data_IF_243781740223
#
_entry.id   IF_243781740223
#
_cell.length_a   1.000
_cell.length_b   1.000
_cell.length_c   1.000
_cell.angle_alpha   90.00
_cell.angle_beta   90.00
_cell.angle_gamma   90.00
#
_symmetry.space_group_name_H-M   'P 1'
#
loop_
_entity.id
_entity.type
_entity.pdbx_description
1 polymer ?
#
# COMPACT_ATOMS: atom_id res chain seq x y z
N UNK A 1 -8.04 7.87 -2.21
CA UNK A 1 -8.09 6.14 -0.83
C UNK A 1 -8.50 6.36 0.06
N UNK A 2 -8.74 5.50 0.49
CA UNK A 2 -9.69 5.69 2.27
C UNK A 2 -8.53 6.02 3.24
N UNK A 3 -8.14 7.27 2.83
CA UNK A 3 -7.19 7.63 3.71
C UNK A 3 -7.77 8.90 4.48
N UNK A 4 -7.96 8.98 5.79
CA UNK A 4 -7.95 9.83 6.82
C UNK A 4 -7.73 11.15 5.82
N UNK A 5 -8.12 11.93 5.69
CA UNK A 5 -7.59 13.58 5.22
C UNK A 5 -7.83 14.34 6.73
N UNK A 6 -8.28 14.31 7.57
CA UNK A 6 -8.14 14.94 8.82
C UNK A 6 -8.19 13.54 10.29
N UNK A 7 -7.57 14.27 10.91
CA UNK A 7 -8.23 13.33 12.65
C UNK A 7 -9.56 13.20 12.65
N UNK A 8 -10.42 11.89 13.04
CA UNK A 8 -11.32 11.56 13.27
C UNK A 8 -11.76 11.30 14.80
N UNK A 9 -12.08 11.86 16.16
CA UNK A 9 -12.04 11.67 17.22
C UNK A 9 -13.14 10.68 17.28
N UNK A 10 -13.31 9.23 17.06
CA UNK A 10 -13.96 8.28 17.83
C UNK A 10 -14.80 8.67 18.82
N UNK A 11 -14.08 9.02 19.87
CA UNK A 11 -14.71 9.30 21.29
C UNK A 11 -15.78 10.28 21.60
N UNK A 12 -15.46 11.49 20.86
CA UNK A 12 -16.18 12.52 20.44
C UNK A 12 -18.10 12.20 20.48
N UNK A 13 -18.60 12.75 21.37
CA UNK A 13 -20.15 12.51 21.85
C UNK A 13 -21.37 13.97 20.83
N UNK A 14 -21.60 13.01 20.12
CA UNK A 14 -22.78 13.39 18.98
C UNK A 14 -24.11 13.59 19.25
N UNK A 15 -24.65 14.17 19.74
CA UNK A 15 -26.17 14.03 20.59
C UNK A 15 -26.03 13.35 21.72
N UNK A 16 -26.72 11.94 21.80
CA UNK A 16 -26.52 10.95 22.54
C UNK A 16 -25.84 9.59 22.83
N UNK A 17 -24.47 9.75 21.58
CA UNK A 17 -23.83 8.43 21.26
C UNK A 17 -22.33 8.88 20.83
N UNK A 18 -21.52 8.61 21.02
CA UNK A 18 -19.88 8.78 20.46
C UNK A 18 -19.99 8.47 18.61
N UNK A 19 -19.30 9.45 18.31
CA UNK A 19 -19.29 8.72 16.82
C UNK A 19 -18.98 7.14 16.28
N UNK A 20 -17.83 7.09 17.02
CA UNK A 20 -17.59 5.83 16.84
C UNK A 20 -18.97 4.44 16.89
N UNK A 21 -19.90 4.73 18.31
CA UNK A 21 -21.37 4.07 18.00
C UNK A 21 -22.27 4.20 17.35
N UNK A 22 -22.58 5.54 16.67
CA UNK A 22 -23.18 5.77 15.73
C UNK A 22 -22.92 5.53 14.11
N UNK A 23 -21.37 4.72 13.59
CA UNK A 23 -20.83 4.06 12.91
C UNK A 23 -20.97 3.11 13.00
N UNK A 24 -20.79 2.42 13.86
CA UNK A 24 -21.06 0.62 14.09
C UNK A 24 -22.67 0.47 14.07
N UNK A 25 -23.79 1.57 13.86
CA UNK A 25 -25.33 0.90 14.19
C UNK A 25 -25.21 1.40 12.62
N UNK A 26 -24.65 2.17 11.81
CA UNK A 26 -24.75 2.18 10.49
C UNK A 26 -23.95 1.35 9.34
N UNK A 27 -22.95 0.72 9.84
CA UNK A 27 -22.39 -0.39 9.81
C UNK A 27 -22.82 -2.13 9.79
N UNK A 28 -23.72 -2.14 10.56
CA UNK A 28 -24.20 -3.29 11.28
C UNK A 28 -22.88 -4.01 12.08
N UNK A 29 -22.97 -4.22 13.38
CA UNK A 29 -22.07 -4.73 14.67
C UNK A 29 -21.94 -6.04 13.72
N UNK A 30 -22.31 -7.04 12.87
CA UNK A 30 -21.56 -8.18 12.14
C UNK A 30 -20.60 -7.88 11.32
N UNK A 31 -20.93 -6.60 10.89
CA UNK A 31 -19.67 -6.42 9.73
C UNK A 31 -18.32 -6.01 10.63
N UNK A 32 -18.57 -5.00 11.61
CA UNK A 32 -17.41 -4.61 12.59
C UNK A 32 -16.67 -6.01 13.17
N UNK A 33 -18.00 -6.48 13.97
CA UNK A 33 -17.16 -7.65 14.43
C UNK A 33 -15.72 -8.33 14.41
N UNK A 34 -15.70 -8.71 13.63
CA UNK A 34 -14.61 -9.44 13.07
C UNK A 34 -13.10 -8.53 13.48
N UNK A 35 -13.04 -7.13 13.11
CA UNK A 35 -12.10 -6.09 13.85
C UNK A 35 -12.05 -6.04 15.28
N UNK A 36 -13.46 -5.55 15.25
CA UNK A 36 -13.47 -5.31 17.09
C UNK A 36 -12.84 -6.42 17.92
N UNK A 37 -13.25 -7.75 17.75
CA UNK A 37 -12.56 -9.11 18.45
C UNK A 37 -10.94 -8.88 17.82
N UNK A 38 -10.81 -8.46 16.89
CA UNK A 38 -8.84 -8.17 16.78
C UNK A 38 -8.19 -7.35 17.48
N UNK A 39 -9.38 -6.19 17.54
CA UNK A 39 -8.62 -4.98 17.89
C UNK A 39 -9.05 -5.01 19.85
N UNK A 40 -9.54 -6.04 20.35
CA UNK A 40 -9.53 -5.78 21.82
C UNK A 40 -11.29 -4.92 21.79
N UNK A 41 -11.92 -4.77 21.13
CA UNK A 41 -12.95 -3.86 21.53
C UNK A 41 -12.76 -2.55 21.84
N UNK A 42 -11.24 -2.17 21.20
CA UNK A 42 -11.27 -0.85 20.82
C UNK A 42 -11.47 -0.28 19.57
N UNK A 43 -12.30 0.56 19.14
CA UNK A 43 -13.13 1.54 18.52
C UNK A 43 -11.85 1.87 17.36
N UNK A 44 -10.86 2.76 18.07
CA UNK A 44 -9.91 3.33 17.51
C UNK A 44 -9.33 2.46 16.58
N UNK A 45 -8.46 1.28 17.36
CA UNK A 45 -7.95 0.08 16.65
C UNK A 45 -8.88 -0.80 15.57
N UNK A 46 -9.85 -0.98 16.00
CA UNK A 46 -11.11 -1.36 15.21
C UNK A 46 -11.40 -0.70 13.54
N UNK A 47 -11.52 0.51 13.71
CA UNK A 47 -11.99 1.42 12.60
C UNK A 47 -10.92 1.45 11.88
N UNK A 48 -9.36 1.75 12.24
CA UNK A 48 -7.84 1.46 11.45
C UNK A 48 -7.81 0.59 10.57
N UNK A 49 -8.31 -0.58 11.27
CA UNK A 49 -7.90 -2.08 11.01
C UNK A 49 -9.39 -2.29 9.51
N UNK A 50 -10.36 -1.51 9.44
CA UNK A 50 -11.80 -1.59 8.54
C UNK A 50 -10.97 -0.76 7.53
N UNK A 51 -10.65 0.52 8.17
CA UNK A 51 -10.02 1.19 6.70
C UNK A 51 -9.11 0.81 6.15
N UNK A 52 -8.00 -0.09 6.87
CA UNK A 52 -7.04 -0.53 5.87
C UNK A 52 -7.54 -1.28 5.12
N UNK A 53 -8.53 -2.35 5.81
CA UNK A 53 -9.21 -3.75 5.02
C UNK A 53 -9.56 -2.90 3.66
N UNK A 54 -10.57 -1.54 3.97
CA UNK A 54 -11.24 -1.09 2.49
C UNK A 54 -10.13 -0.73 1.53
N UNK A 55 -9.07 -0.32 2.24
CA UNK A 55 -7.89 0.62 1.30
C UNK A 55 -6.93 -0.87 0.80
N UNK A 56 -7.07 -1.45 1.12
CA UNK A 56 -6.27 -2.96 0.85
C UNK A 56 -7.45 -3.56 -0.50
N UNK A 57 -8.28 -3.93 -0.28
CA UNK A 57 -9.41 -4.55 -1.13
C UNK A 57 -9.70 -3.31 -2.37
N UNK A 58 -9.78 -1.76 -2.26
CA UNK A 58 -9.37 -0.89 -3.12
C UNK A 58 -8.28 -1.51 -4.09
N UNK A 59 -7.24 -1.24 -3.07
CA UNK A 59 -6.13 -1.94 -3.82
C UNK A 59 -5.46 -2.44 -5.11
N UNK A 60 -6.24 -4.17 -5.22
CA UNK A 60 -6.36 -4.93 -5.38
C UNK A 60 -7.12 -4.79 -6.68
N UNK A 61 -8.41 -4.10 -6.70
CA UNK A 61 -9.48 -3.58 -7.99
C UNK A 61 -8.78 -3.74 -9.13
N UNK A 62 -7.95 -3.15 -8.62
CA UNK A 62 -6.83 -2.52 -10.54
C UNK A 62 -6.30 -3.99 -11.09
N UNK A 63 -5.80 -4.55 -10.53
CA UNK A 63 -4.93 -6.00 -10.98
C UNK A 63 -5.74 -7.02 -11.23
N UNK A 64 -7.19 -7.15 -10.51
CA UNK A 64 -8.31 -8.14 -10.89
C UNK A 64 -8.71 -7.58 -11.94
N UNK A 65 -8.97 -6.74 -11.93
CA UNK A 65 -9.89 -5.79 -13.37
C UNK A 65 -9.26 -6.29 -14.94
N UNK A 66 -7.76 -5.89 -14.12
CA UNK A 66 -6.89 -6.56 -15.58
C UNK A 66 -6.68 -7.52 -15.50
N UNK A 67 -6.62 -8.20 -14.70
CA UNK A 67 -6.31 -9.49 -15.08
C UNK A 67 -7.82 -10.31 -15.98
N UNK A 68 -8.97 -9.74 -15.13
CA UNK A 68 -10.81 -10.22 -15.73
C UNK A 68 -10.82 -10.05 -16.98
N UNK A 69 -10.38 -8.43 -17.70
CA UNK A 69 -10.19 -8.31 -19.15
C UNK A 69 -9.37 -9.11 -19.62
N UNK A 70 -8.10 -9.38 -19.93
CA UNK A 70 -6.56 -9.88 -20.19
C UNK A 70 -6.98 -11.55 -20.54
N UNK A 71 -7.97 -11.76 -19.63
CA UNK A 71 -8.59 -13.62 -19.30
C UNK A 71 -9.49 -13.25 -20.26
N UNK A 72 -10.51 -12.84 -19.85
CA UNK A 72 -12.06 -12.90 -21.13
C UNK A 72 -11.66 -12.22 -22.75
N UNK A 73 -10.70 -11.78 -23.15
CA UNK A 73 -10.32 -11.45 -24.45
C UNK A 73 -9.69 -12.42 -24.84
N UNK A 74 -8.39 -13.08 -24.20
CA UNK A 74 -8.00 -14.20 -24.41
C UNK A 74 -8.65 -16.02 -24.57
N UNK A 75 -9.72 -15.73 -24.34
CA UNK A 75 -10.57 -16.87 -24.09
C UNK A 75 -10.98 -16.83 -25.49
N UNK A 76 -11.82 -15.11 -25.67
CA UNK A 76 -12.64 -14.86 -26.72
C UNK A 76 -11.39 -15.35 -28.02
N UNK A 77 -10.29 -14.59 -27.92
CA UNK A 77 -9.77 -15.06 -29.44
C UNK A 77 -9.64 -16.36 -29.79
N UNK A 78 -9.42 -17.50 -28.69
CA UNK A 78 -8.95 -18.65 -28.18
C UNK A 78 -10.20 -19.36 -29.53
N UNK A 79 -11.52 -19.06 -28.87
CA UNK A 79 -12.97 -19.53 -29.31
C UNK A 79 -12.64 -19.29 -30.64
N UNK A 80 -12.88 -18.14 -31.54
CA UNK A 80 -12.95 -17.29 -32.28
C UNK A 80 -11.93 -17.62 -33.48
N UNK A 81 -10.89 -18.57 -33.08
CA UNK A 81 -9.89 -19.50 -34.05
C UNK A 81 -10.34 -20.42 -34.07
N UNK A 82 -10.70 -21.46 -32.55
CA UNK A 82 -11.45 -22.48 -32.59
C UNK A 82 -12.72 -22.74 -33.34
N UNK A 83 -13.64 -21.59 -33.50
CA UNK A 83 -15.01 -21.82 -34.47
C UNK A 83 -15.06 -21.35 -35.39
N UNK A 84 -13.77 -20.17 -36.00
CA UNK A 84 -13.68 -20.12 -37.28
C UNK A 84 -14.78 -18.94 -37.61
N UNK A 85 -15.03 -17.91 -36.73
CA UNK A 85 -16.28 -17.25 -36.34
C UNK A 85 -15.89 -16.08 -35.63
N UNK A 86 -16.66 -14.72 -35.82
CA UNK A 86 -16.72 -13.99 -35.03
C UNK A 86 -17.86 -14.10 -34.30
N UNK A 87 -18.40 -14.52 -34.28
CA UNK A 87 -19.94 -14.88 -33.55
C UNK A 87 -19.96 -16.21 -32.83
N UNK A 88 -19.15 -16.58 -32.42
CA UNK A 88 -18.61 -17.75 -31.93
C UNK A 88 -19.95 -18.10 -30.80
N UNK A 89 -20.47 -17.13 -29.98
CA UNK A 89 -21.19 -17.10 -28.80
C UNK A 89 -22.66 -17.28 -29.40
N UNK A 90 -22.83 -17.78 -30.96
CA UNK A 90 -23.97 -18.12 -31.24
C UNK A 90 -24.22 -19.49 -31.99
N UNK A 91 -22.77 -20.32 -31.99
CA UNK A 91 -22.52 -21.46 -32.34
C UNK A 91 -22.99 -22.40 -31.75
N UNK A 92 -24.01 -23.41 -32.59
CA UNK A 92 -24.70 -24.38 -31.84
C UNK A 92 -23.63 -25.56 -31.38
N UNK A 93 -22.39 -25.58 -31.74
CA UNK A 93 -21.63 -26.78 -31.54
C UNK A 93 -20.83 -26.25 -29.68
N UNK A 94 -21.09 -24.71 -29.86
CA UNK A 94 -20.39 -23.90 -28.46
C UNK A 94 -21.54 -23.94 -27.21
N UNK A 95 -22.55 -24.29 -27.84
CA UNK A 95 -23.59 -23.46 -27.16
C UNK A 95 -24.14 -25.40 -26.26
N UNK A 96 -23.86 -25.96 -27.10
CA UNK A 96 -24.20 -27.52 -26.93
C UNK A 96 -22.73 -27.93 -25.94
N UNK A 97 -21.49 -27.33 -26.11
CA UNK A 97 -20.23 -28.09 -25.39
C UNK A 97 -21.01 -26.94 -23.82
N UNK A 98 -21.74 -26.09 -24.23
CA UNK A 98 -22.09 -25.35 -22.97
C UNK A 98 -22.71 -26.24 -21.66
N UNK A 99 -22.03 -26.18 -20.10
CA UNK A 99 -22.65 -26.50 -18.71
C UNK A 99 -24.22 -25.70 -18.73
N UNK A 100 -24.92 -26.34 -18.31
CA UNK A 100 -26.30 -26.05 -17.35
C UNK A 100 -25.76 -24.12 -16.80
N UNK A 101 -24.91 -24.66 -15.91
CA UNK A 101 -24.52 -22.96 -15.54
C UNK A 101 -23.74 -22.22 -16.39
N UNK A 102 -22.78 -22.49 -17.07
CA UNK A 102 -22.36 -21.89 -18.38
C UNK A 102 -23.26 -21.00 -18.95
N UNK A 103 -24.19 -22.24 -19.66
CA UNK A 103 -25.24 -21.87 -20.74
C UNK A 103 -26.31 -20.49 -19.77
N UNK A 104 -26.84 -20.88 -18.38
CA UNK A 104 -27.50 -19.57 -17.61
C UNK A 104 -26.65 -18.42 -17.92
N UNK A 105 -25.33 -18.61 -17.82
CA UNK A 105 -24.29 -17.62 -17.23
C UNK A 105 -24.28 -16.68 -18.65
N UNK A 106 -24.09 -17.53 -19.95
CA UNK A 106 -24.30 -16.65 -21.29
C UNK A 106 -25.77 -16.40 -21.55
N UNK A 107 -26.78 -16.67 -21.24
CA UNK A 107 -27.73 -16.32 -21.46
C UNK A 107 -28.33 -14.63 -20.62
N UNK A 108 -28.14 -14.75 -19.23
CA UNK A 108 -27.91 -13.65 -18.80
C UNK A 108 -27.05 -12.77 -19.31
N UNK A 109 -25.66 -13.01 -19.49
CA UNK A 109 -24.83 -12.37 -20.29
C UNK A 109 -25.22 -11.17 -21.73
N UNK A 110 -26.15 -12.20 -22.38
CA UNK A 110 -27.02 -11.61 -23.40
C UNK A 110 -28.14 -10.90 -23.16
N UNK A 111 -28.88 -11.22 -22.15
CA UNK A 111 -29.85 -10.25 -21.90
C UNK A 111 -29.67 -9.21 -21.06
N UNK A 112 -28.83 -9.05 -20.79
CA UNK A 112 -27.73 -7.68 -20.10
C UNK A 112 -27.02 -6.78 -21.04
N UNK A 113 -26.52 -7.63 -22.35
CA UNK A 113 -25.84 -6.86 -23.03
C UNK A 113 -26.95 -5.82 -23.83
N UNK A 114 -26.29 -4.61 -24.30
CA UNK A 114 -27.11 -3.56 -25.08
C UNK A 114 -27.22 -3.51 -26.52
N UNK A 115 -26.58 -4.77 -27.19
CA UNK A 115 -26.95 -5.86 -28.67
C UNK A 115 -26.27 -6.67 -28.33
N UNK A 116 -26.88 -7.50 -29.77
CA UNK A 116 -26.36 -9.43 -29.23
C UNK A 116 -24.93 -9.31 -30.22
N UNK A 117 -24.05 -8.17 -30.45
CA UNK A 117 -22.70 -8.21 -30.82
C UNK A 117 -21.93 -9.30 -29.78
N UNK A 118 -20.68 -9.63 -30.24
CA UNK A 118 -19.93 -10.04 -29.05
C UNK A 118 -19.73 -9.39 -28.36
N UNK A 119 -18.76 -8.06 -28.49
CA UNK A 119 -18.69 -7.29 -27.53
C UNK A 119 -19.01 -6.79 -26.22
N UNK A 120 -20.37 -6.83 -26.73
CA UNK A 120 -21.35 -6.58 -25.68
C UNK A 120 -22.01 -7.59 -24.84
N UNK A 121 -21.47 -8.73 -25.42
CA UNK A 121 -21.88 -10.13 -24.19
C UNK A 121 -21.08 -10.23 -23.65
N UNK A 122 -19.91 -10.39 -24.02
CA UNK A 122 -18.37 -10.67 -23.43
C UNK A 122 -18.33 -9.40 -22.37
N UNK A 123 -18.45 -8.00 -22.62
CA UNK A 123 -18.29 -7.11 -21.62
C UNK A 123 -19.46 -7.40 -20.86
N UNK A 124 -20.83 -7.79 -21.15
CA UNK A 124 -22.14 -7.71 -19.96
C UNK A 124 -21.71 -9.51 -19.13
N UNK A 125 -20.59 -10.43 -19.68
CA UNK A 125 -20.57 -11.57 -18.96
C UNK A 125 -19.36 -11.28 -17.68
N UNK A 126 -19.89 -12.45 -16.80
CA UNK A 126 -18.97 -12.62 -15.65
C UNK A 126 -17.61 -13.29 -15.17
N UNK A 127 -16.87 -13.20 -14.33
CA UNK A 127 -15.66 -13.39 -14.04
C UNK A 127 -16.07 -14.94 -14.08
N UNK A 128 -16.38 -15.13 -13.14
CA UNK A 128 -17.12 -16.58 -12.79
C UNK A 128 -17.19 -17.74 -14.22
N UNK A 129 -18.13 -16.65 -15.39
CA UNK A 129 -18.52 -17.74 -16.05
C UNK A 129 -17.30 -17.66 -17.16
N UNK A 130 -16.12 -16.73 -17.27
CA UNK A 130 -14.81 -17.13 -17.99
C UNK A 130 -13.83 -18.30 -17.38
N UNK A 131 -13.69 -18.26 -15.98
CA UNK A 131 -13.30 -19.23 -14.74
C UNK A 131 -14.12 -20.37 -15.23
N UNK A 132 -14.88 -20.88 -15.36
CA UNK A 132 -15.42 -22.06 -15.77
C UNK A 132 -15.17 -22.70 -16.76
N UNK A 133 -15.25 -21.69 -18.03
CA UNK A 133 -14.56 -22.16 -19.28
C UNK A 133 -13.62 -23.28 -19.12
N UNK A 134 -12.39 -23.15 -18.07
CA UNK A 134 -11.23 -23.62 -18.28
C UNK A 134 -11.75 -24.87 -17.34
N UNK A 135 -12.22 -25.26 -16.72
CA UNK A 135 -13.00 -26.29 -15.92
C UNK A 135 -12.69 -27.44 -16.58
N UNK A 136 -12.06 -28.75 -16.03
CA UNK A 136 -12.24 -30.46 -16.64
C UNK A 136 -13.60 -30.37 -17.18
N UNK A 137 -14.63 -30.07 -16.91
CA UNK A 137 -15.88 -30.44 -18.18
C UNK A 137 -15.49 -30.09 -19.94
N UNK A 138 -14.85 -29.26 -20.05
CA UNK A 138 -13.96 -28.64 -21.07
C UNK A 138 -13.19 -28.82 -21.62
N UNK A 139 -12.27 -30.41 -21.14
CA UNK A 139 -10.95 -30.44 -21.74
C UNK A 139 -10.76 -30.91 -23.19
N UNK A 140 -12.26 -31.62 -23.41
CA UNK A 140 -12.21 -32.36 -24.87
C UNK A 140 -11.99 -31.07 -26.14
N UNK A 141 -12.06 -29.53 -25.74
CA UNK A 141 -12.10 -28.80 -26.27
C UNK A 141 -10.72 -27.97 -26.00
N UNK A 142 -10.39 -27.87 -24.38
CA UNK A 142 -8.86 -27.57 -24.47
C UNK A 142 -7.97 -28.13 -24.68
N UNK A 143 -7.64 -29.55 -24.91
CA UNK A 143 -6.95 -30.35 -24.93
C UNK A 143 -6.27 -29.87 -26.67
N UNK A 144 -7.10 -29.34 -27.65
CA UNK A 144 -6.49 -28.92 -28.85
C UNK A 144 -6.25 -27.21 -29.09
N UNK A 145 -6.46 -26.83 -27.91
CA UNK A 145 -6.46 -25.54 -27.71
C UNK A 145 -5.64 -24.82 -26.74
N UNK A 146 -5.67 -25.49 -25.75
CA UNK A 146 -4.77 -24.55 -24.79
C UNK A 146 -3.73 -24.30 -25.56
N UNK A 147 -2.38 -24.66 -26.36
CA UNK A 147 -1.40 -24.39 -26.53
C UNK A 147 -1.00 -22.74 -27.03
N UNK A 148 -2.30 -22.76 -27.62
CA UNK A 148 -2.36 -21.41 -28.20
C UNK A 148 -3.02 -19.98 -27.44
N UNK A 149 -3.07 -20.69 -25.70
CA UNK A 149 -3.53 -19.86 -24.70
C UNK A 149 -2.74 -18.83 -24.15
N UNK A 150 -1.15 -18.81 -23.92
CA UNK A 150 -0.02 -18.45 -23.29
C UNK A 150 0.55 -17.45 -24.87
N UNK A 151 1.12 -16.40 -24.32
CA UNK A 151 2.00 -15.50 -25.06
C UNK A 151 3.47 -15.78 -24.32
N UNK A 152 3.17 -16.63 -23.12
CA UNK A 152 4.41 -16.96 -21.86
C UNK A 152 5.40 -18.14 -22.51
N UNK A 153 6.68 -17.92 -22.39
CA UNK A 153 7.26 -19.40 -21.92
C UNK A 153 7.47 -20.27 -20.64
N UNK A 154 6.52 -19.65 -19.79
CA UNK A 154 5.74 -20.39 -18.49
C UNK A 154 5.00 -21.46 -18.76
N UNK A 155 5.68 -22.77 -18.28
CA UNK A 155 4.69 -24.20 -18.38
C UNK A 155 3.69 -24.01 -17.07
N UNK A 156 2.90 -24.06 -17.64
CA UNK A 156 1.27 -24.57 -16.31
C UNK A 156 0.70 -25.24 -17.36
N UNK A 157 0.24 -26.19 -16.53
CA UNK A 157 -0.81 -26.76 -17.32
C UNK A 157 -2.40 -26.41 -17.25
N UNK A 158 -2.90 -26.59 -17.84
CA UNK A 158 -4.65 -26.09 -17.77
C UNK A 158 -5.03 -25.97 -16.34
N UNK A 159 -5.13 -27.61 -15.85
CA UNK A 159 -5.27 -27.92 -14.23
C UNK A 159 -4.73 -26.75 -13.56
N UNK A 160 -3.86 -27.01 -13.24
CA UNK A 160 -2.67 -25.53 -12.53
C UNK A 160 -3.12 -24.10 -12.61
N UNK A 161 -3.53 -23.98 -13.95
CA UNK A 161 -4.60 -22.60 -14.56
C UNK A 161 -5.77 -22.58 -13.84
N UNK A 162 -6.85 -23.36 -14.32
CA UNK A 162 -7.68 -22.93 -13.65
C UNK A 162 -7.65 -22.92 -11.85
N UNK A 163 -6.69 -23.73 -11.48
CA UNK A 163 -7.23 -23.64 -10.17
C UNK A 163 -6.53 -22.45 -9.44
N UNK A 164 -5.47 -21.94 -10.52
CA UNK A 164 -5.17 -20.89 -9.86
C UNK A 164 -6.14 -19.27 -10.61
N UNK A 165 -6.67 -19.46 -11.41
CA UNK A 165 -8.10 -18.35 -11.81
C UNK A 165 -8.92 -18.70 -10.55
N UNK A 166 -9.35 -19.45 -10.64
CA UNK A 166 -10.25 -20.18 -9.18
C UNK A 166 -10.37 -19.92 -7.88
N UNK A 167 -8.67 -19.99 -7.15
CA UNK A 167 -8.42 -19.39 -5.95
C UNK A 167 -8.62 -17.53 -6.17
N UNK A 168 -8.38 -16.90 -7.54
CA UNK A 168 -8.28 -15.89 -7.41
C UNK A 168 -10.43 -15.26 -7.63
N UNK A 169 -10.51 -15.95 -8.11
CA UNK A 169 -11.84 -15.56 -8.60
C UNK A 169 -13.04 -15.80 -7.15
N UNK A 170 -12.54 -16.70 -6.33
CA UNK A 170 -12.87 -16.34 -5.13
C UNK A 170 -12.48 -15.57 -3.99
N UNK A 171 -11.56 -15.44 -3.70
CA UNK A 171 -11.10 -14.16 -3.62
C UNK A 171 -11.17 -12.54 -3.81
N UNK A 172 -11.91 -12.51 -5.46
CA UNK A 172 -12.07 -11.45 -5.83
C UNK A 172 -13.56 -10.93 -5.66
N UNK A 173 -14.45 -12.30 -5.41
CA UNK A 173 -15.81 -12.67 -5.01
C UNK A 173 -15.85 -12.05 -3.74
N UNK A 174 -15.08 -12.50 -2.57
CA UNK A 174 -14.58 -11.55 -1.56
C UNK A 174 -14.86 -10.59 -0.89
N UNK A 175 -14.11 -9.72 -2.20
CA UNK A 175 -13.83 -8.40 -2.19
C UNK A 175 -14.95 -7.67 -2.93
N UNK A 176 -15.93 -8.09 -4.08
CA UNK A 176 -17.06 -7.82 -4.43
C UNK A 176 -18.46 -7.45 -3.48
N UNK A 177 -18.38 -8.34 -2.44
CA UNK A 177 -18.65 -8.58 -1.23
C UNK A 177 -18.48 -7.90 -0.30
N UNK A 178 -17.96 -7.16 -0.03
CA UNK A 178 -16.93 -6.13 0.89
C UNK A 178 -16.74 -7.13 1.99
N UNK A 179 -16.09 -8.58 2.31
CA UNK A 179 -16.21 -9.11 3.33
C UNK A 179 -14.90 -8.77 4.00
N UNK A 180 -14.57 -9.02 4.85
CA UNK A 180 -12.66 -8.74 5.46
C UNK A 180 -11.71 -9.66 4.67
N UNK A 181 -10.50 -9.02 4.31
CA UNK A 181 -9.85 -10.14 3.44
C UNK A 181 -8.04 -10.19 4.13
N UNK A 182 -8.30 -9.55 5.64
CA UNK A 182 -6.85 -9.19 6.55
C UNK A 182 -6.45 -10.93 6.88
N UNK A 183 -7.70 -11.58 7.15
CA UNK A 183 -7.13 -12.90 7.58
C UNK A 183 -6.93 -13.75 6.31
N UNK A 184 -6.97 -13.56 5.43
CA UNK A 184 -6.90 -14.19 4.13
C UNK A 184 -5.60 -13.92 3.45
N UNK A 185 -4.44 -14.57 2.64
CA UNK A 185 -3.49 -14.20 2.66
C UNK A 185 -3.56 -13.54 1.35
N UNK A 186 -3.57 -12.08 1.29
CA UNK A 186 -3.64 -11.26 0.33
C UNK A 186 -2.62 -10.80 -0.47
N UNK A 187 -1.13 -11.13 0.08
CA UNK A 187 -0.07 -10.43 -0.24
C UNK A 187 -0.12 -11.80 -1.47
N UNK A 188 -0.53 -13.50 -0.96
CA UNK A 188 -0.26 -14.22 -2.40
C UNK A 188 -1.35 -14.26 -3.46
N UNK A 189 -2.27 -13.64 -2.70
CA UNK A 189 -3.03 -13.69 -3.77
C UNK A 189 -2.93 -12.32 -5.13
N UNK A 190 -2.56 -11.99 -4.27
CA UNK A 190 -1.74 -10.28 -5.41
C UNK A 190 -0.57 -10.98 -6.30
N UNK A 191 0.31 -11.73 -5.61
CA UNK A 191 1.55 -12.58 -6.63
C UNK A 191 0.61 -13.67 -7.43
N UNK A 192 -0.78 -14.34 -6.80
CA UNK A 192 -1.04 -15.39 -7.77
C UNK A 192 -2.36 -14.48 -8.93
N UNK A 193 -2.22 -13.33 -9.08
CA UNK A 193 -3.02 -12.36 -10.16
C UNK A 193 -2.00 -11.98 -11.22
N UNK A 194 -0.87 -11.00 -10.85
CA UNK A 194 0.45 -10.93 -11.31
C UNK A 194 0.71 -12.88 -12.07
N UNK A 195 1.00 -13.53 -11.63
CA UNK A 195 1.33 -15.04 -12.08
C UNK A 195 0.45 -15.46 -13.37
N UNK A 196 -0.90 -15.37 -12.58
CA UNK A 196 -2.07 -15.17 -13.60
C UNK A 196 -2.15 -14.60 -15.36
N UNK A 197 -1.72 -12.89 -14.99
CA UNK A 197 -1.51 -12.42 -16.09
C UNK A 197 -0.26 -12.27 -16.62
N UNK A 198 0.62 -12.43 -16.28
CA UNK A 198 2.39 -12.69 -16.77
C UNK A 198 2.07 -14.44 -17.75
N UNK A 199 1.13 -15.52 -16.94
CA UNK A 199 1.37 -16.44 -17.96
C UNK A 199 0.28 -16.15 -19.43
N UNK A 200 -0.67 -15.44 -19.20
CA UNK A 200 -1.59 -14.99 -20.65
C UNK A 200 -0.61 -13.97 -21.24
N UNK A 201 0.10 -12.95 -20.91
CA UNK A 201 0.92 -12.19 -21.36
C UNK A 201 2.67 -11.48 -20.30
N UNK A 202 3.25 -11.29 -20.59
CA UNK A 202 4.55 -11.04 -19.65
C UNK A 202 4.41 -9.47 -20.04
N UNK A 203 4.16 -9.21 -20.59
CA UNK A 203 4.66 -7.45 -20.79
C UNK A 203 2.87 -6.23 -20.35
N UNK A 204 1.97 -7.40 -19.81
CA UNK A 204 0.55 -6.52 -19.34
C UNK A 204 1.09 -7.20 -17.78
N UNK A 205 1.74 -7.74 -17.57
CA UNK A 205 2.10 -8.83 -16.20
C UNK A 205 2.94 -7.16 -15.63
N UNK A 206 4.24 -6.98 -16.08
CA UNK A 206 5.12 -5.59 -16.07
C UNK A 206 4.42 -4.13 -15.58
N UNK A 207 3.41 -4.13 -16.82
CA UNK A 207 2.65 -3.22 -17.14
C UNK A 207 1.89 -3.03 -15.46
N UNK A 208 0.98 -4.15 -14.68
CA UNK A 208 0.44 -4.12 -13.85
C UNK A 208 0.79 -3.89 -12.92
N UNK A 209 2.15 -4.53 -12.57
CA UNK A 209 3.17 -4.40 -11.02
C UNK A 209 3.70 -3.06 -11.34
N UNK A 210 3.70 -2.14 -11.89
CA UNK A 210 4.47 -0.46 -12.31
C UNK A 210 3.37 -0.17 -11.88
N UNK A 211 1.94 -0.11 -11.92
CA UNK A 211 0.86 1.16 -11.79
C UNK A 211 0.38 0.38 -10.41
N UNK A 212 0.63 -1.10 -9.96
CA UNK A 212 -0.69 -1.15 -8.95
C UNK A 212 0.27 -0.43 -7.55
N UNK A 213 -0.66 -0.21 -6.78
CA UNK A 213 -0.28 0.19 -5.53
C UNK A 213 -0.59 -0.49 -4.42
N UNK A 214 -0.86 -1.91 -4.44
CA UNK A 214 -1.22 -2.81 -3.33
C UNK A 214 0.21 -2.81 -2.75
N UNK A 215 1.26 -3.16 -3.20
CA UNK A 215 2.52 -3.40 -2.32
C UNK A 215 2.43 -1.73 -1.41
N UNK A 216 2.41 -0.53 -1.78
CA UNK A 216 2.40 0.52 -0.94
C UNK A 216 0.92 0.18 0.24
N UNK A 217 0.10 -0.33 -0.30
CA UNK A 217 -1.24 -0.41 0.92
C UNK A 217 -0.48 -1.12 2.39
N UNK A 218 0.33 -1.94 1.94
CA UNK A 218 0.44 -3.37 2.57
C UNK A 218 1.46 -3.12 3.14
N UNK A 219 2.38 -1.97 3.07
CA UNK A 219 3.20 -1.22 3.84
C UNK A 219 2.63 -0.76 4.72
N UNK A 220 1.43 -0.08 4.57
CA UNK A 220 0.98 1.09 5.29
C UNK A 220 -0.37 0.00 6.62
N UNK A 221 0.13 -1.14 6.74
CA UNK A 221 -0.42 -1.58 7.50
C UNK A 221 -0.42 -0.79 9.12
N UNK A 222 -1.69 -1.12 10.01
CA UNK A 222 -1.81 -0.41 11.19
C UNK A 222 -1.13 -1.36 12.26
N UNK A 223 -0.08 -0.82 12.54
CA UNK A 223 1.00 -1.12 14.15
C UNK A 223 -0.02 -1.87 14.88
N UNK A 224 0.24 -2.76 15.91
CA UNK A 224 -0.72 -3.25 17.43
C UNK A 224 -0.90 -2.12 18.03
N UNK A 225 -0.79 -0.98 18.16
CA UNK A 225 -0.74 -0.19 18.89
C UNK A 225 -2.20 0.54 18.05
N UNK A 226 -2.80 0.53 16.77
CA UNK A 226 -3.64 0.95 15.60
C UNK A 226 -3.04 1.98 15.10
N UNK A 227 -1.84 2.76 15.15
CA UNK A 227 -1.44 3.96 14.15
C UNK A 227 -1.38 2.98 12.99
N UNK A 228 -0.94 3.87 12.12
CA UNK A 228 -0.71 3.90 10.62
C UNK A 228 0.88 3.46 10.35
N UNK A 229 1.21 2.38 9.94
CA UNK A 229 2.80 2.40 9.86
C UNK A 229 3.55 3.04 8.55
N UNK A 230 4.60 3.09 8.06
CA UNK A 230 5.43 3.00 9.25
C UNK A 230 5.72 3.78 10.57
N UNK A 231 5.99 3.40 11.27
CA UNK A 231 6.17 3.98 12.43
C UNK A 231 7.20 5.46 12.65
N UNK A 232 7.38 6.05 13.22
CA UNK A 232 8.38 6.98 13.11
C UNK A 232 9.91 6.09 13.54
N UNK A 233 9.41 5.17 14.76
CA UNK A 233 10.99 4.49 15.07
C UNK A 233 11.45 3.38 14.16
N UNK A 234 10.69 3.51 12.78
CA UNK A 234 11.03 2.03 11.81
C UNK A 234 11.59 3.19 10.95
N UNK A 235 11.74 4.71 11.01
CA UNK A 235 12.35 5.41 9.79
C UNK A 235 13.46 6.25 10.27
N UNK A 236 13.39 6.16 12.08
CA UNK A 236 14.49 7.09 12.42
C UNK A 236 15.61 6.92 12.47
N UNK A 237 16.98 7.82 12.11
CA UNK A 237 18.24 7.31 12.16
C UNK A 237 18.60 7.39 13.40
N UNK A 238 19.52 6.51 13.46
CA UNK A 238 20.24 6.05 14.98
C UNK A 238 21.52 6.41 15.48
N UNK A 239 21.81 7.19 14.22
CA UNK A 239 23.21 7.90 14.29
C UNK A 239 23.23 9.03 15.02
N UNK A 240 23.21 9.30 16.04
CA UNK A 240 23.17 11.00 16.80
C UNK A 240 23.63 10.72 18.28
N UNK A 241 23.87 12.43 18.30
CA UNK A 241 24.45 12.65 19.74
C UNK A 241 23.46 13.31 20.66
N UNK A 242 23.64 12.87 21.92
CA UNK A 242 23.01 13.97 22.71
C UNK A 242 24.22 14.79 23.34
N UNK A 243 23.64 16.32 23.51
CA UNK A 243 24.49 17.16 23.94
C UNK A 243 24.05 18.12 24.27
N UNK A 244 24.62 18.87 25.56
CA UNK A 244 24.06 20.15 26.21
C UNK A 244 24.92 21.71 25.65
N UNK A 245 24.39 22.87 25.31
CA UNK A 245 25.12 23.96 24.72
C UNK A 245 26.17 23.70 25.36
N UNK A 246 26.74 23.72 26.91
CA UNK A 246 27.83 23.93 27.36
C UNK A 246 29.03 22.72 27.08
N UNK A 247 28.57 21.83 26.10
CA UNK A 247 29.64 20.74 25.95
C UNK A 247 30.42 21.11 24.84
N UNK A 248 31.58 20.85 25.45
CA UNK A 248 32.74 21.07 24.24
C UNK A 248 32.72 20.28 23.01
N UNK A 249 32.88 20.67 22.07
CA UNK A 249 32.87 19.88 20.93
C UNK A 249 33.79 18.93 20.01
N UNK A 250 34.88 19.18 20.91
CA UNK A 250 36.02 17.81 20.50
C UNK A 250 36.21 16.99 20.84
N UNK A 251 35.51 16.38 22.33
CA UNK A 251 34.82 15.42 22.80
C UNK A 251 33.68 14.52 21.89
N UNK A 252 33.14 15.56 21.23
CA UNK A 252 31.38 14.80 20.57
C UNK A 252 31.62 13.64 19.48
N UNK A 253 31.03 12.52 19.61
CA UNK A 253 31.36 11.93 18.59
C UNK A 253 31.08 12.00 17.08
N UNK A 254 31.82 11.64 16.04
CA UNK A 254 31.06 11.87 14.73
C UNK A 254 29.48 11.24 14.29
N UNK A 255 28.77 11.89 15.19
CA UNK A 255 27.23 11.41 14.63
C UNK A 255 26.65 11.89 13.65
N UNK A 256 26.01 11.60 12.46
CA UNK A 256 25.87 12.42 11.52
C UNK A 256 24.85 13.35 12.46
N UNK A 257 23.67 13.27 13.72
CA UNK A 257 23.15 13.99 14.05
C UNK A 257 23.63 14.78 15.47
N UNK A 258 23.45 15.97 16.04
CA UNK A 258 23.84 16.29 17.00
C UNK A 258 22.80 16.68 17.51
N UNK A 259 21.93 16.17 18.72
CA UNK A 259 21.24 17.12 19.57
C UNK A 259 21.21 17.60 20.85
N UNK A 260 20.68 19.30 20.79
CA UNK A 260 20.98 19.87 21.90
C UNK A 260 19.86 20.16 22.31
N UNK A 261 19.65 19.64 23.51
CA UNK A 261 18.83 19.20 23.99
C UNK A 261 17.90 20.04 25.15
N UNK A 262 18.73 21.28 25.18
CA UNK A 262 18.48 22.61 26.61
C UNK A 262 18.33 23.82 24.94
N UNK A 263 18.66 23.18 24.10
CA UNK A 263 18.28 24.39 22.90
C UNK A 263 17.62 24.17 22.14
N UNK A 264 16.57 22.67 22.50
CA UNK A 264 15.71 21.98 21.43
C UNK A 264 16.07 22.11 19.48
N UNK A 265 17.56 22.01 19.74
CA UNK A 265 17.71 21.96 18.27
C UNK A 265 18.83 20.75 17.56
N UNK A 266 18.58 20.58 16.41
CA UNK A 266 19.90 19.70 16.06
C UNK A 266 20.71 20.45 15.07
N UNK A 267 22.35 20.17 15.37
CA UNK A 267 23.41 20.62 14.40
C UNK A 267 23.69 19.45 14.03
N UNK A 268 24.01 20.08 12.51
CA UNK A 268 24.40 18.66 11.45
C UNK A 268 25.56 19.16 11.41
N UNK A 269 26.86 18.29 10.40
CA UNK A 269 28.48 18.34 10.16
C UNK A 269 28.12 19.58 9.08
N UNK A 270 27.25 19.70 8.79
CA UNK A 270 27.57 21.44 7.63
C UNK A 270 27.29 22.52 7.92
N UNK A 271 26.51 22.61 9.27
CA UNK A 271 26.41 23.83 10.26
C UNK A 271 27.95 24.16 10.92
N UNK A 272 28.24 22.82 11.30
CA UNK A 272 29.36 22.91 11.87
C UNK A 272 31.20 23.74 11.18
N UNK A 273 30.77 22.75 9.71
CA UNK A 273 31.76 22.90 8.98
C UNK A 273 31.53 24.43 8.09
N UNK A 274 30.44 24.79 8.65
CA UNK A 274 30.06 26.28 7.97
C UNK A 274 30.39 27.42 8.63
N UNK A 275 30.72 27.36 10.16
CA UNK A 275 31.21 27.86 10.99
C UNK A 275 32.78 27.73 11.22
N UNK A 276 33.24 26.60 10.93
CA UNK A 276 34.73 26.61 10.92
C UNK A 276 35.24 27.41 9.45
N UNK A 277 34.07 27.36 8.49
CA UNK A 277 34.57 28.05 7.38
C UNK A 277 34.25 30.07 7.48
N UNK A 278 33.58 30.24 8.36
CA UNK A 278 33.11 31.65 8.72
C UNK A 278 33.86 32.23 9.75
N UNK A 279 34.96 31.25 9.92
CA UNK A 279 35.78 31.81 11.33
C UNK A 279 37.37 31.71 10.24
N UNK A 280 37.38 31.82 9.10
CA UNK A 280 38.73 32.19 8.11
C UNK A 280 39.04 33.29 7.97
N UNK A 281 40.00 33.80 8.23
CA UNK A 281 40.77 34.78 8.00
C UNK A 281 40.99 35.05 6.50
N UNK A 282 41.36 37.48 6.43
CA UNK A 282 41.47 37.81 5.50
C UNK A 282 42.36 36.66 4.65
N UNK A 283 43.52 36.58 5.20
CA UNK A 283 44.99 35.85 4.49
C UNK A 283 44.66 34.50 4.12
N UNK A 284 43.46 34.06 4.56
CA UNK A 284 42.77 32.40 3.92
C UNK A 284 43.60 31.46 4.84
N UNK A 285 44.03 31.79 6.13
CA UNK A 285 44.29 31.21 7.10
C UNK A 285 43.06 30.96 8.51
N UNK A 286 43.39 29.79 9.12
CA UNK A 286 42.23 29.30 10.00
C UNK A 286 42.78 28.87 11.32
N UNK A 287 43.16 29.71 12.49
CA UNK A 287 43.40 29.30 13.44
C UNK A 287 42.63 29.76 14.82
N UNK A 288 42.09 28.44 15.33
CA UNK A 288 40.95 28.48 16.19
C UNK A 288 41.53 27.24 17.59
N UNK A 289 40.74 28.01 18.55
CA UNK A 289 41.16 26.93 19.45
C UNK A 289 39.92 26.11 19.49
N UNK A 290 40.44 24.92 19.33
CA UNK A 290 38.74 23.83 19.57
C UNK A 290 38.95 23.75 20.80
N UNK A 291 39.89 23.36 21.78
CA UNK A 291 39.45 23.14 23.27
C UNK A 291 38.52 23.99 23.67
N UNK A 292 38.60 25.19 24.13
CA UNK A 292 37.39 26.20 24.34
C UNK A 292 35.85 25.98 23.66
N UNK A 293 36.23 25.78 22.50
CA UNK A 293 34.80 25.85 21.51
C UNK A 293 33.42 24.98 21.72
N UNK A 294 32.16 25.30 22.38
CA UNK A 294 31.63 24.81 22.87
C UNK A 294 29.81 24.58 22.05
N UNK A 295 29.34 23.74 21.90
CA UNK A 295 27.96 23.78 21.04
C UNK A 295 27.03 25.11 20.62
N UNK A 296 27.11 25.64 21.69
CA UNK A 296 26.62 27.01 22.57
C UNK A 296 26.97 27.83 21.65
N UNK A 297 28.20 28.06 21.15
CA UNK A 297 28.93 29.19 20.06
C UNK A 297 28.64 28.68 18.48
N UNK A 298 28.59 27.87 18.36
CA UNK A 298 28.42 27.24 17.04
C UNK A 298 26.53 27.65 16.73
N UNK A 299 25.96 27.44 17.60
CA UNK A 299 24.67 27.67 17.56
C UNK A 299 24.14 29.15 17.67
N UNK A 300 24.61 29.99 18.21
CA UNK A 300 24.86 31.15 18.73
C UNK A 300 25.28 32.24 17.34
N UNK A 301 26.72 31.57 16.92
CA UNK A 301 27.16 31.94 15.62
C UNK A 301 26.39 32.48 14.40
N UNK A 302 26.10 30.58 14.14
CA UNK A 302 25.03 30.45 12.81
C UNK A 302 23.85 30.93 13.39
N UNK A 303 23.69 31.49 14.04
CA UNK A 303 21.75 32.00 14.24
C UNK A 303 21.09 30.64 14.76
N UNK A 304 21.15 29.43 14.56
CA UNK A 304 20.43 28.40 14.59
C UNK A 304 19.33 28.37 15.83
N UNK A 305 18.12 28.85 14.81
CA UNK A 305 16.84 28.67 16.11
C UNK A 305 16.51 26.95 16.29
N UNK A 306 15.48 26.77 17.24
CA UNK A 306 14.57 25.72 17.07
C UNK A 306 14.06 24.95 15.72
N UNK A 307 15.14 24.29 15.36
CA UNK A 307 14.17 23.37 14.38
C UNK A 307 14.13 22.00 14.09
N UNK A 308 13.36 21.72 15.51
CA UNK A 308 13.23 20.25 15.49
C UNK A 308 11.31 20.44 16.13
N UNK A 309 11.10 18.85 15.89
CA UNK A 309 9.99 18.57 17.23
C UNK A 309 9.69 17.37 16.84
N UNK A 310 9.12 17.11 18.19
CA UNK A 310 9.47 15.61 19.28
C UNK A 310 7.88 14.99 18.94
N UNK A 311 8.25 13.77 19.00
CA UNK A 311 6.94 12.54 18.17
C UNK A 311 7.35 11.61 19.51
N UNK A 312 6.32 10.46 19.23
CA UNK A 312 6.30 9.61 19.84
C UNK A 312 6.84 8.19 19.24
N UNK A 313 7.69 7.40 19.43
CA UNK A 313 8.11 6.24 18.89
C UNK A 313 7.01 5.10 17.78
N UNK A 314 5.95 5.37 18.54
CA UNK A 314 4.74 5.29 17.99
C UNK A 314 3.90 5.68 17.67
N UNK A 315 4.10 6.50 16.85
CA UNK A 315 3.10 7.42 16.02
C UNK A 315 3.74 7.41 14.48
N UNK A 316 2.51 7.83 13.84
CA UNK A 316 2.13 7.20 12.26
C UNK A 316 3.62 7.96 11.44
N UNK A 317 4.48 7.72 10.71
CA UNK A 317 5.53 8.39 10.15
C UNK A 317 4.06 9.58 8.39
N UNK A 318 3.19 8.28 8.31
CA UNK A 318 2.59 9.02 7.35
C UNK A 318 2.01 11.03 7.83
N UNK A 319 2.33 11.23 8.81
CA UNK A 319 1.89 12.75 9.68
C UNK A 319 3.22 13.04 9.72
N UNK A 320 4.47 12.74 9.52
CA UNK A 320 5.94 13.59 9.24
C UNK A 320 5.51 14.57 8.01
N UNK A 321 4.72 14.49 6.87
CA UNK A 321 4.76 15.35 5.64
C UNK A 321 3.88 16.22 6.21
N UNK A 322 2.87 16.38 6.86
CA UNK A 322 2.15 17.40 7.51
C UNK A 322 3.43 18.26 8.20
N UNK A 323 3.84 17.84 9.06
CA UNK A 323 4.29 18.37 10.20
C UNK A 323 5.86 18.85 9.67
N UNK A 324 6.87 18.35 8.64
CA UNK A 324 7.50 19.15 7.72
C UNK A 324 7.09 20.53 6.77
N UNK A 325 5.94 20.71 6.41
CA UNK A 325 5.69 21.70 5.98
C UNK A 325 5.78 23.29 6.68
N UNK A 326 6.06 23.06 7.71
CA UNK A 326 6.58 24.32 8.58
C UNK A 326 8.16 24.41 7.63
N UNK A 327 8.29 25.63 7.62
CA UNK A 327 9.66 26.33 6.78
C UNK A 327 10.86 25.96 8.08
N UNK A 328 10.58 26.30 9.94
CA UNK A 328 11.55 26.24 10.46
C UNK A 328 11.79 24.63 11.29
N UNK A 329 11.02 23.96 10.97
CA UNK A 329 11.27 22.37 11.25
C UNK A 329 11.74 21.59 10.13
N UNK A 330 12.77 21.15 10.86
CA UNK A 330 13.89 20.74 10.06
C UNK A 330 14.59 19.00 9.96
N UNK A 331 13.87 19.00 11.27
CA UNK A 331 13.91 17.53 11.86
C UNK A 331 13.07 17.14 12.67
N UNK A 332 12.81 15.89 12.63
CA UNK A 332 11.90 15.44 14.11
C UNK A 332 12.21 14.74 14.83
N UNK A 333 12.49 14.88 16.58
CA UNK A 333 12.88 13.79 17.22
C UNK A 333 12.38 12.73 17.39
N UNK A 334 12.76 11.55 17.87
CA UNK A 334 11.60 10.40 17.93
C UNK A 334 12.09 10.25 19.66
N UNK A 335 10.93 9.90 20.54
CA UNK A 335 11.29 9.60 21.50
C UNK A 335 9.92 8.62 21.87
N UNK A 336 10.58 7.50 23.13
CA UNK A 336 9.58 6.35 23.86
C UNK A 336 8.66 6.97 25.24
N UNK A 337 7.77 6.51 25.10
CA UNK A 337 6.79 6.94 26.62
C UNK A 337 7.33 7.64 28.02
N UNK A 338 9.22 7.14 28.23
CA UNK A 338 9.59 7.83 28.90
C UNK A 338 10.79 8.50 28.50
N UNK A 339 10.49 9.55 27.76
CA UNK A 339 10.88 10.54 26.81
C UNK A 339 12.40 10.14 26.44
N UNK A 340 12.44 9.04 26.54
CA UNK A 340 14.39 8.55 25.93
C UNK A 340 14.52 8.74 24.58
N UNK A 341 15.35 9.36 23.79
CA UNK A 341 15.60 9.73 22.42
C UNK A 341 15.82 8.78 21.32
N UNK A 342 15.13 7.80 20.48
CA UNK A 342 15.12 6.62 20.03
C UNK A 342 16.19 6.69 18.80
N UNK A 343 15.93 8.35 17.97
CA UNK A 343 16.32 8.36 17.21
C UNK A 343 15.81 9.90 16.29
N UNK A 344 16.48 10.36 15.00
CA UNK A 344 15.99 11.57 14.67
C UNK A 344 15.80 11.28 13.18
N UNK A 345 14.99 11.86 12.56
CA UNK A 345 14.09 12.03 11.25
C UNK A 345 14.59 13.37 10.33
N UNK A 346 15.44 13.64 9.50
CA UNK A 346 15.52 14.24 8.66
C UNK A 346 14.73 14.70 7.71
N UNK A 347 13.88 16.16 7.15
CA UNK A 347 13.30 16.36 6.53
C UNK A 347 13.96 16.08 4.91
N UNK A 348 13.58 15.47 4.27
CA UNK A 348 13.91 14.84 2.61
C UNK A 348 13.54 16.01 2.04
N UNK A 349 14.87 16.13 1.36
CA UNK A 349 15.67 17.19 -0.22
C UNK A 349 14.14 17.49 -1.05
N UNK A 350 13.93 16.14 -1.24
CA UNK A 350 12.86 16.42 -2.12
C UNK A 350 11.96 15.73 -1.87
N UNK A 351 10.59 16.44 -2.08
CA UNK A 351 9.22 15.67 -2.21
C UNK A 351 9.21 14.87 -2.98
N UNK A 352 9.02 13.25 -2.34
CA UNK A 352 8.58 12.20 -3.51
C UNK A 352 7.13 12.55 -3.47
#
# INVERSE_FOLDING_TARGET
MAESQQPYPYTEIVNLKQKAQWIETSLSIERLLPYMRSAGYDYEKAFHQYLYNARLSKSLLFPLHILEVTLRNRIQWVLKEAFNRDDWHEDPNFIDMLKPKSKDSLQKAKSNAKSNSIDDVVASSTFEFWTFLLHADYNKFWRTNFSKFSYSNLSLSRGEFFALIKKINDFRNRIAHYEPILDQPYHARYQDILKAIGYINNEVQIWVKSHSTVELVIASQPAPSGQPKPLLKDKADIDFTIVQSSDALLPIPKSRFIYCEDKELIVDLREIAQYFLSAVDKDKTLMMDLSTLTIGDIVTNRRIKKNIAIFGDSESFLHAKKIFQSKKIKYLVVTNSNNLVRGIIEKPHRQI
#
